data_IF_696002897027
#
_entry.id   IF_696002897027
#
_cell.length_a   1.000
_cell.length_b   1.000
_cell.length_c   1.000
_cell.angle_alpha   90.00
_cell.angle_beta   90.00
_cell.angle_gamma   90.00
#
_symmetry.space_group_name_H-M   'P 1'
#
loop_
_entity.id
_entity.type
_entity.pdbx_description
1 polymer ?
#
# COMPACT_ATOMS: atom_id res chain seq x y z
N UNK A 1 11.52 -1.28 -6.21
CA UNK A 1 11.93 -1.05 -5.23
C UNK A 1 10.48 -1.53 -4.14
N UNK A 2 9.55 -0.60 -5.10
CA UNK A 2 7.71 -0.65 -3.91
C UNK A 2 7.94 -2.27 -3.50
N UNK A 3 8.20 -3.02 -4.47
CA UNK A 3 7.28 -4.73 -4.15
C UNK A 3 8.53 -4.70 -2.68
N UNK A 4 9.88 -4.65 -3.09
CA UNK A 4 10.89 -5.32 -1.77
C UNK A 4 9.64 -4.63 -0.27
N UNK A 5 9.67 -3.28 -0.29
CA UNK A 5 9.45 -2.66 1.19
C UNK A 5 7.82 -3.34 1.29
N UNK A 6 6.56 -3.72 0.00
CA UNK A 6 5.41 -5.07 0.65
C UNK A 6 5.99 -6.23 0.83
N UNK A 7 7.28 -6.97 0.25
CA UNK A 7 7.58 -8.28 0.72
C UNK A 7 8.07 -7.65 2.54
N UNK A 8 8.36 -7.06 2.62
CA UNK A 8 9.22 -6.74 4.35
C UNK A 8 8.27 -6.43 5.19
N UNK A 9 7.18 -5.53 4.66
CA UNK A 9 6.36 -5.22 5.66
C UNK A 9 5.42 -6.87 5.61
N UNK A 10 5.02 -7.25 5.01
CA UNK A 10 4.30 -8.75 5.47
C UNK A 10 5.22 -9.49 5.76
N UNK A 11 6.87 -9.71 5.37
CA UNK A 11 7.65 -10.74 6.28
C UNK A 11 7.77 -10.49 7.97
N UNK A 12 7.64 -8.73 8.14
CA UNK A 12 7.79 -8.60 9.53
C UNK A 12 5.73 -8.76 10.04
N UNK A 13 4.84 -8.54 9.50
CA UNK A 13 3.76 -8.30 10.38
C UNK A 13 3.09 -9.36 10.10
N UNK A 14 3.41 -10.30 9.13
CA UNK A 14 2.43 -11.98 8.61
C UNK A 14 1.12 -11.23 8.01
N UNK A 15 0.58 -10.07 7.75
CA UNK A 15 -0.34 -9.54 7.41
C UNK A 15 -0.66 -8.64 5.90
N UNK A 16 -0.85 -9.56 4.69
CA UNK A 16 -1.19 -9.46 3.53
C UNK A 16 -1.73 -8.00 3.01
N UNK A 17 -2.71 -7.68 4.08
CA UNK A 17 -3.54 -6.32 4.28
C UNK A 17 -2.30 -5.38 4.27
N UNK A 18 -1.80 -5.72 5.40
CA UNK A 18 -0.88 -4.58 5.79
C UNK A 18 0.45 -4.06 5.03
N UNK A 19 0.97 -5.03 4.46
CA UNK A 19 1.85 -5.49 2.59
C UNK A 19 1.35 -4.31 1.69
N UNK A 20 -0.25 -4.95 1.16
CA UNK A 20 -1.07 -4.01 0.40
C UNK A 20 -0.92 -2.74 0.68
N UNK A 21 -1.36 -2.42 1.72
CA UNK A 21 -1.42 -0.98 1.79
C UNK A 21 -0.23 -0.37 2.25
N UNK A 22 0.98 -0.89 2.72
CA UNK A 22 2.62 0.02 2.50
C UNK A 22 2.75 -0.11 0.58
N UNK A 23 2.48 -0.87 0.16
CA UNK A 23 2.86 -1.15 -1.36
C UNK A 23 1.92 -0.02 -1.87
N UNK A 24 0.87 0.16 -1.83
CA UNK A 24 -0.10 1.56 -2.28
C UNK A 24 0.25 2.87 -1.44
N UNK A 25 0.50 3.19 -0.60
CA UNK A 25 1.28 4.46 -0.02
C UNK A 25 2.61 4.96 -0.17
N UNK A 26 3.21 3.29 -1.23
CA UNK A 26 4.84 3.65 -1.32
C UNK A 26 4.90 4.30 -2.78
N UNK A 27 3.81 3.66 -3.16
CA UNK A 27 4.08 3.81 -4.65
C UNK A 27 3.31 5.33 -4.99
N UNK A 28 2.56 5.84 -4.31
CA UNK A 28 2.00 6.91 -4.37
C UNK A 28 2.90 7.79 -4.37
N UNK A 29 3.59 7.70 -2.65
CA UNK A 29 4.85 8.79 -2.46
C UNK A 29 5.63 8.89 -3.60
N UNK A 30 6.15 7.70 -3.62
CA UNK A 30 7.32 7.99 -5.32
C UNK A 30 6.57 8.53 -6.45
N UNK A 31 5.53 8.43 -6.81
CA UNK A 31 5.01 9.01 -8.03
C UNK A 31 4.61 11.02 -7.35
N UNK A 32 4.27 11.03 -6.18
CA UNK A 32 4.19 12.44 -5.89
C UNK A 32 5.23 12.66 -5.79
N UNK A 33 6.83 12.72 -5.17
CA UNK A 33 7.90 12.78 -5.52
C UNK A 33 8.66 13.12 -6.71
N UNK A 34 8.59 12.00 -7.92
CA UNK A 34 8.59 12.45 -9.35
C UNK A 34 7.85 13.43 -10.11
N UNK A 35 6.12 13.45 -9.63
CA UNK A 35 5.32 14.75 -10.29
C UNK A 35 6.45 16.00 -9.79
N UNK A 36 6.55 16.62 -8.09
CA UNK A 36 7.04 17.69 -7.64
C UNK A 36 8.30 17.94 -8.52
N UNK A 37 9.03 16.62 -9.01
CA UNK A 37 10.41 17.18 -10.14
C UNK A 37 9.83 17.16 -11.10
N UNK A 38 8.86 17.23 -11.91
CA UNK A 38 8.48 17.28 -12.91
C UNK A 38 9.16 16.39 -13.90
N UNK A 39 8.82 14.88 -13.46
CA UNK A 39 10.03 13.95 -13.77
C UNK A 39 8.99 13.04 -14.14
N UNK A 40 7.98 13.50 -14.57
CA UNK A 40 6.47 12.45 -15.11
C UNK A 40 5.14 13.13 -15.57
N UNK A 41 4.33 13.10 -16.33
CA UNK A 41 3.16 13.09 -16.80
C UNK A 41 2.21 13.60 -15.63
N UNK A 42 1.17 14.17 -15.90
CA UNK A 42 0.29 14.89 -14.50
C UNK A 42 -0.52 13.14 -14.20
N UNK A 43 -1.63 12.33 -15.53
CA UNK A 43 -2.00 11.19 -15.40
C UNK A 43 -1.16 10.16 -14.85
N UNK A 44 -0.46 10.07 -14.50
CA UNK A 44 0.66 9.22 -13.15
C UNK A 44 0.57 9.50 -12.05
N UNK A 45 0.30 11.04 -11.78
CA UNK A 45 0.23 11.14 -10.68
C UNK A 45 -1.45 11.31 -9.72
N UNK A 46 -2.75 11.24 -10.78
CA UNK A 46 -3.90 11.22 -10.79
C UNK A 46 -4.19 9.18 -10.89
N UNK A 47 -3.18 8.96 -11.58
CA UNK A 47 -3.20 7.56 -11.25
C UNK A 47 -2.76 6.70 -9.68
N UNK A 48 -1.76 7.26 -9.13
CA UNK A 48 -1.14 7.48 -8.20
C UNK A 48 -2.53 7.92 -6.59
N UNK A 49 -3.21 8.80 -7.29
CA UNK A 49 -4.18 8.96 -6.13
C UNK A 49 -5.94 8.07 -6.14
N UNK A 50 -6.23 7.45 -7.13
CA UNK A 50 -7.01 6.79 -7.72
C UNK A 50 -6.51 5.59 -7.17
N UNK A 51 -5.73 4.75 -7.27
CA UNK A 51 -4.84 3.72 -6.89
C UNK A 51 -4.86 3.76 -5.37
N UNK A 52 -4.34 4.94 -4.32
CA UNK A 52 -4.12 4.78 -3.54
C UNK A 52 -5.38 4.84 -2.92
N UNK A 53 -6.66 5.06 -2.75
CA UNK A 53 -7.72 5.34 -2.57
C UNK A 53 -8.62 4.03 -3.15
N UNK A 54 -8.61 3.66 -3.81
CA UNK A 54 -9.36 2.36 -4.25
C UNK A 54 -8.54 1.30 -3.22
N UNK A 55 -7.14 1.30 -3.30
CA UNK A 55 -6.49 0.35 -2.30
C UNK A 55 -7.33 0.84 -0.38
N UNK A 56 -7.31 1.85 0.11
CA UNK A 56 -7.84 2.78 1.49
C UNK A 56 -9.20 2.26 1.63
N UNK A 57 -10.01 2.30 0.56
CA UNK A 57 -11.48 1.76 0.23
C UNK A 57 -11.47 -0.07 0.49
N UNK A 58 -11.05 -0.57 -0.41
CA UNK A 58 -11.17 -2.43 -0.40
C UNK A 58 -10.26 -2.58 0.52
N UNK A 59 -9.51 -2.03 1.63
CA UNK A 59 -8.52 -2.37 2.82
C UNK A 59 -9.03 -2.09 4.08
N UNK A 60 -10.63 -1.07 4.18
CA UNK A 60 -11.53 -0.84 5.13
C UNK A 60 -11.79 -1.70 6.18
N UNK A 61 -12.35 -2.80 5.51
CA UNK A 61 -12.62 -3.73 6.40
C UNK A 61 -11.77 -4.64 6.93
N UNK A 62 -10.66 -4.49 6.73
CA UNK A 62 -9.33 -5.58 7.23
C UNK A 62 -8.52 -4.72 8.02
N UNK A 63 -9.02 -3.24 8.01
CA UNK A 63 -8.05 -2.05 9.61
C UNK A 63 -9.41 -2.44 10.11
N UNK A 64 -10.58 -2.46 10.36
CA UNK A 64 -11.36 -2.94 11.54
C UNK A 64 -10.97 -4.16 12.22
N UNK A 65 -10.52 -5.44 11.11
CA UNK A 65 -9.94 -6.46 11.32
C UNK A 65 -8.66 -6.13 12.28
N UNK A 66 -7.69 -5.40 12.29
CA UNK A 66 -6.79 -5.35 12.87
C UNK A 66 -6.68 -4.62 13.87
N UNK A 67 -7.59 -3.81 13.85
CA UNK A 67 -8.12 -3.16 15.11
C UNK A 67 -9.16 -3.99 16.12
N UNK A 68 -9.54 -4.73 15.59
CA UNK A 68 -10.33 -5.92 16.88
C UNK A 68 -9.16 -7.09 16.83
N UNK A 69 -8.15 -7.23 16.56
CA UNK A 69 -6.99 -8.26 16.81
C UNK A 69 -7.38 -9.47 16.10
N UNK A 70 -8.50 -9.41 15.04
CA UNK A 70 -8.97 -10.76 14.24
C UNK A 70 -8.53 -10.76 12.83
N UNK A 71 -6.99 -9.51 12.20
CA UNK A 71 -6.93 -9.88 10.96
C UNK A 71 -5.72 -11.44 10.79
N UNK A 72 -6.64 -11.82 9.15
CA UNK A 72 -5.44 -13.10 9.12
C UNK A 72 -4.22 -12.99 9.15
N UNK A 73 -3.47 -13.64 9.84
CA UNK A 73 -2.27 -13.87 9.98
C UNK A 73 -1.77 -14.86 8.88
N UNK A 74 -0.55 -14.78 8.00
CA UNK A 74 -0.31 -16.07 7.24
C UNK A 74 0.69 -16.59 7.90
N UNK A 75 0.13 -18.20 7.63
CA UNK A 75 0.89 -19.09 8.60
C UNK A 75 1.80 -19.76 7.79
N UNK A 76 2.01 -19.67 6.60
CA UNK A 76 2.87 -20.81 5.51
C UNK A 76 4.25 -19.90 5.62
N UNK A 77 5.35 -20.34 5.95
CA UNK A 77 6.67 -19.85 5.80
C UNK A 77 7.38 -20.78 4.97
#
# INVERSE_FOLDING_TARGET
IVWLIGAFAIWWTRMASVGTFTVGASAFSLFLVLGLNRQMPLPYLLYGVISLLSVIIALAPNREKIRNGEERVITLW
#
